data_IF_434486019206
#
_entry.id   IF_434486019206
#
_cell.length_a   1.000
_cell.length_b   1.000
_cell.length_c   1.000
_cell.angle_alpha   90.00
_cell.angle_beta   90.00
_cell.angle_gamma   90.00
#
_symmetry.space_group_name_H-M   'P 1'
#
loop_
_entity.id
_entity.type
_entity.pdbx_description
1 polymer ?
#
# COMPACT_ATOMS: atom_id res chain seq x y z
N UNK A 1 5.52 30.66 14.72
CA UNK A 1 4.15 30.11 14.60
C UNK A 1 4.21 28.23 15.03
N UNK A 2 3.61 27.82 15.74
CA UNK A 2 3.79 25.79 15.35
C UNK A 2 2.60 25.76 14.15
N UNK A 3 2.69 24.12 13.36
CA UNK A 3 1.97 23.68 12.87
C UNK A 3 1.35 22.70 13.17
N UNK A 4 0.41 21.91 12.81
CA UNK A 4 -0.12 20.98 12.88
C UNK A 4 -0.43 19.77 11.95
N UNK A 5 0.41 19.07 12.43
CA UNK A 5 0.43 17.37 11.84
C UNK A 5 -0.11 16.34 11.50
N UNK A 6 -0.96 15.65 10.87
CA UNK A 6 -1.88 15.18 10.79
C UNK A 6 -0.83 13.85 9.64
N UNK A 7 -0.08 12.89 10.39
CA UNK A 7 0.59 12.29 9.26
C UNK A 7 0.28 10.98 8.38
N UNK A 8 -1.11 10.90 9.22
CA UNK A 8 -1.75 9.76 8.24
C UNK A 8 -2.30 10.32 7.28
N UNK A 9 -2.66 11.79 7.36
CA UNK A 9 -3.51 12.51 6.31
C UNK A 9 -2.87 12.70 5.08
N UNK A 10 -1.46 13.20 5.66
CA UNK A 10 -0.17 13.22 4.34
C UNK A 10 -0.21 11.74 3.93
N UNK A 11 -0.16 10.38 4.99
CA UNK A 11 -0.15 9.22 3.82
C UNK A 11 -1.14 8.64 3.26
N UNK A 12 -2.35 9.50 3.43
CA UNK A 12 -3.45 8.93 2.37
C UNK A 12 -3.21 10.07 1.17
N UNK A 13 -2.32 10.19 0.57
CA UNK A 13 -2.28 11.74 -0.36
C UNK A 13 -1.57 10.55 -1.41
N UNK A 14 -0.16 10.22 -0.11
CA UNK A 14 1.21 9.95 -0.92
C UNK A 14 1.62 8.47 -1.02
N UNK A 15 1.56 7.51 0.28
CA UNK A 15 2.37 6.46 0.94
C UNK A 15 1.04 5.14 0.47
N UNK A 16 -0.26 5.89 1.23
CA UNK A 16 -1.10 4.76 0.77
C UNK A 16 -1.62 3.96 -0.50
N UNK A 17 -1.87 5.47 -1.26
CA UNK A 17 -1.68 4.71 -3.19
C UNK A 17 -0.64 4.71 -3.07
N UNK A 18 1.13 4.40 -2.91
CA UNK A 18 2.41 3.85 -3.81
C UNK A 18 1.94 2.37 -3.41
N UNK A 19 1.56 1.98 -1.95
CA UNK A 19 1.95 0.49 -1.28
C UNK A 19 0.60 -0.50 -1.89
N UNK A 20 -0.74 0.69 -2.37
CA UNK A 20 -1.92 0.11 -2.85
C UNK A 20 -1.38 -0.77 -4.40
N UNK A 21 -0.16 0.40 -5.44
CA UNK A 21 0.17 -0.33 -5.96
C UNK A 21 0.65 -1.18 -6.18
N UNK A 22 1.93 -1.61 -5.37
CA UNK A 22 2.59 -2.43 -5.06
C UNK A 22 1.68 -3.76 -4.81
N UNK A 23 1.05 -3.79 -3.56
CA UNK A 23 -0.09 -5.05 -3.43
C UNK A 23 -0.97 -5.17 -4.43
N UNK A 24 -1.49 -4.45 -5.29
CA UNK A 24 -2.30 -4.87 -6.21
C UNK A 24 -1.62 -5.96 -7.29
N UNK A 25 -0.62 -5.37 -7.72
CA UNK A 25 0.17 -5.79 -8.50
C UNK A 25 0.40 -7.15 -8.23
N UNK A 26 1.47 -7.55 -7.36
CA UNK A 26 1.44 -9.03 -6.57
C UNK A 26 0.12 -9.99 -6.44
N UNK A 27 -1.29 -9.58 -6.06
CA UNK A 27 -2.21 -10.14 -5.83
C UNK A 27 -2.25 -10.40 -7.36
N UNK A 28 -2.50 -9.19 -8.62
CA UNK A 28 -2.85 -9.94 -9.84
C UNK A 28 -1.92 -11.02 -10.49
N UNK A 29 -0.57 -10.98 -10.24
CA UNK A 29 0.31 -11.44 -10.65
C UNK A 29 0.23 -12.95 -9.81
N UNK A 30 -0.03 -12.30 -8.95
CA UNK A 30 -0.52 -14.33 -8.34
C UNK A 30 -2.01 -14.90 -8.40
N UNK A 31 -2.73 -14.14 -9.72
CA UNK A 31 -3.62 -15.12 -9.99
C UNK A 31 -5.27 -14.54 -9.84
N UNK A 32 -5.16 -13.43 -8.69
CA UNK A 32 -6.47 -12.82 -8.72
C UNK A 32 -6.95 -11.75 -9.72
N UNK A 33 -8.08 -12.28 -10.16
CA UNK A 33 -8.50 -11.04 -11.22
C UNK A 33 -8.58 -9.73 -10.41
N UNK A 34 -9.21 -9.07 -11.22
CA UNK A 34 -9.61 -7.50 -11.00
C UNK A 34 -10.60 -7.15 -9.92
N UNK A 35 -11.60 -8.26 -10.70
CA UNK A 35 -13.09 -8.31 -9.73
C UNK A 35 -12.72 -8.64 -8.68
N UNK A 36 -11.71 -9.50 -7.99
CA UNK A 36 -11.35 -10.08 -6.87
C UNK A 36 -10.72 -9.29 -5.79
N UNK A 37 -9.77 -9.03 -6.63
CA UNK A 37 -9.20 -7.32 -5.84
C UNK A 37 -9.89 -6.27 -5.79
N UNK A 38 -10.77 -5.58 -6.55
CA UNK A 38 -11.71 -4.52 -6.08
C UNK A 38 -12.91 -5.15 -4.61
N UNK A 39 -13.22 -6.52 -4.95
CA UNK A 39 -13.87 -6.96 -4.17
C UNK A 39 -13.04 -6.91 -2.61
N UNK A 40 -12.07 -7.07 -2.41
CA UNK A 40 -11.12 -7.16 -1.22
C UNK A 40 -10.50 -5.75 -0.40
N UNK A 41 -10.53 -5.11 -2.01
CA UNK A 41 -10.25 -3.26 -1.39
C UNK A 41 -11.33 -2.49 -1.31
N UNK A 42 -12.19 -3.37 -1.28
CA UNK A 42 -13.87 -2.03 -1.38
C UNK A 42 -13.81 -1.14 -2.33
N UNK A 43 -13.39 -0.80 -3.20
CA UNK A 43 -12.78 -0.07 -4.60
C UNK A 43 -13.58 -0.78 -5.68
N UNK A 44 -13.51 0.32 -7.32
CA UNK A 44 -14.39 -0.73 -8.46
C UNK A 44 -13.29 -1.17 -9.26
N UNK A 45 -13.63 -2.07 -10.15
CA UNK A 45 -12.56 -2.65 -11.22
C UNK A 45 -11.52 -2.00 -11.64
N UNK A 46 -12.90 -0.14 -11.85
CA UNK A 46 -11.68 1.08 -13.10
C UNK A 46 -10.54 1.56 -12.21
N UNK A 47 -10.92 0.90 -10.69
CA UNK A 47 -10.08 1.68 -9.97
C UNK A 47 -8.36 1.10 -9.51
N UNK A 48 -8.83 -0.57 -9.56
CA UNK A 48 -7.92 -1.73 -10.14
C UNK A 48 -7.12 -1.43 -11.10
N UNK A 49 -7.52 -1.37 -12.30
CA UNK A 49 -7.44 -0.84 -13.90
C UNK A 49 -6.62 0.45 -13.53
N UNK A 50 -6.66 1.54 -13.26
CA UNK A 50 -6.01 2.57 -12.67
C UNK A 50 -4.66 2.27 -12.12
N UNK A 51 -4.94 1.34 -10.69
CA UNK A 51 -3.57 1.18 -10.22
C UNK A 51 -2.48 0.84 -10.98
N UNK A 52 -3.03 -0.57 -11.73
CA UNK A 52 -2.49 -1.62 -12.33
C UNK A 52 -1.78 -0.65 -13.69
N UNK A 53 -2.75 -0.16 -14.43
CA UNK A 53 -2.30 0.84 -15.68
C UNK A 53 -2.23 2.24 -15.95
N UNK A 54 -2.52 2.95 -14.79
CA UNK A 54 -2.88 4.37 -14.82
C UNK A 54 -2.09 5.60 -13.55
N UNK A 55 -2.28 6.70 -13.48
CA UNK A 55 -1.98 7.76 -13.04
C UNK A 55 -1.65 7.51 -11.57
N UNK A 56 -2.49 6.94 -10.89
CA UNK A 56 -2.61 6.99 -9.26
C UNK A 56 -1.80 6.11 -8.84
N UNK A 57 -1.67 6.95 -7.59
CA UNK A 57 0.05 6.13 -7.18
C UNK A 57 1.16 5.56 -7.51
N UNK A 58 1.38 5.87 -8.95
CA UNK A 58 2.20 5.56 -9.73
C UNK A 58 3.44 6.66 -9.96
N UNK A 59 4.03 6.87 -8.43
CA UNK A 59 5.10 7.73 -8.25
C UNK A 59 6.34 7.28 -8.15
N UNK A 60 7.09 8.42 -8.40
CA UNK A 60 8.42 8.09 -7.70
C UNK A 60 8.27 7.51 -6.59
N UNK A 61 7.67 7.79 -5.57
CA UNK A 61 7.99 7.52 -4.18
C UNK A 61 7.57 5.52 -4.34
N UNK A 62 6.35 5.18 -5.28
CA UNK A 62 6.59 3.65 -5.69
C UNK A 62 7.69 3.27 -6.25
N UNK A 63 8.46 3.98 -6.86
CA UNK A 63 9.71 3.04 -7.42
C UNK A 63 10.30 2.71 -6.67
N UNK A 64 10.43 4.29 -5.35
CA UNK A 64 11.43 4.38 -4.27
C UNK A 64 10.99 3.11 -2.99
N UNK A 65 9.63 2.87 -3.17
CA UNK A 65 9.14 1.97 -2.17
C UNK A 65 9.76 0.48 -3.04
N UNK A 66 9.54 0.07 -4.02
CA UNK A 66 9.41 -1.02 -5.01
C UNK A 66 11.10 -1.19 -5.32
N UNK A 67 12.01 -0.43 -4.99
CA UNK A 67 13.41 -0.48 -5.43
C UNK A 67 14.11 -1.23 -3.73
N UNK A 68 13.32 -0.53 -2.65
CA UNK A 68 13.81 -1.86 -1.48
C UNK A 68 13.26 -3.27 -1.36
N UNK A 69 14.30 -3.76 -1.39
CA UNK A 69 14.19 -5.37 -1.46
C UNK A 69 13.49 -5.73 -0.28
N UNK A 70 13.87 -5.23 1.24
CA UNK A 70 12.88 -5.36 2.43
C UNK A 70 11.52 -5.11 2.20
N UNK A 71 10.95 -3.94 1.93
CA UNK A 71 10.05 -3.85 1.70
C UNK A 71 8.83 -4.53 0.72
N UNK A 72 9.67 -4.55 -0.01
CA UNK A 72 9.31 -5.69 -1.62
C UNK A 72 9.11 -7.21 -0.59
N UNK A 73 10.05 -7.40 -0.14
CA UNK A 73 9.40 -8.84 0.80
C UNK A 73 8.49 -8.69 1.49
N UNK A 74 8.14 -7.92 2.22
CA UNK A 74 7.35 -7.70 3.19
C UNK A 74 5.58 -7.39 2.64
N UNK A 75 5.70 -7.19 1.30
CA UNK A 75 5.13 -6.15 0.51
C UNK A 75 4.17 -8.24 -0.01
N UNK A 76 5.42 -8.89 -0.77
CA UNK A 76 4.84 -10.09 -1.09
C UNK A 76 4.10 -10.69 -0.06
N UNK A 77 4.88 -10.78 1.03
CA UNK A 77 4.29 -12.05 2.05
C UNK A 77 3.17 -11.63 2.90
N UNK A 78 2.61 -10.00 2.21
CA UNK A 78 1.58 -9.24 2.89
C UNK A 78 0.66 -9.79 1.90
N UNK A 79 0.62 -10.10 0.59
CA UNK A 79 0.01 -10.70 -0.64
C UNK A 79 -0.14 -11.80 -0.70
N UNK A 80 0.94 -12.69 -0.55
CA UNK A 80 0.78 -14.03 0.00
C UNK A 80 -0.48 -14.77 1.22
N UNK A 81 -0.85 -14.08 2.22
CA UNK A 81 -1.63 -14.04 3.20
C UNK A 81 -2.87 -13.31 2.04
N UNK A 82 -3.13 -12.83 1.61
CA UNK A 82 -4.52 -12.70 1.07
C UNK A 82 -4.74 -13.79 0.31
N UNK A 83 -4.03 -13.99 -0.28
CA UNK A 83 -4.10 -15.18 -1.79
C UNK A 83 -4.48 -16.80 -1.28
N UNK A 84 -3.69 -16.84 -0.13
CA UNK A 84 -3.68 -18.13 0.44
C UNK A 84 -5.06 -18.19 2.05
N UNK A 85 -5.03 -17.05 2.50
CA UNK A 85 -5.84 -16.97 3.70
C UNK A 85 -6.78 -16.28 3.51
N UNK A 86 -8.21 -16.54 3.42
CA UNK A 86 -9.94 -15.89 3.26
C UNK A 86 -9.98 -15.66 5.04
N UNK A 87 -9.03 -14.41 5.38
CA UNK A 87 -9.64 -13.27 6.31
C UNK A 87 -10.05 -12.91 6.17
N UNK A 88 -11.30 -12.12 7.22
CA UNK A 88 -12.68 -11.66 6.97
C UNK A 88 -12.02 -9.86 6.96
N UNK A 89 -10.90 -9.40 6.87
CA UNK A 89 -10.10 -8.05 7.40
C UNK A 89 -8.89 -7.84 7.05
N UNK A 90 -7.97 -7.90 6.45
CA UNK A 90 -6.71 -7.35 6.46
C UNK A 90 -6.23 -5.46 6.81
N UNK A 91 -5.58 -5.37 7.34
CA UNK A 91 -4.83 -4.10 8.02
C UNK A 91 -3.66 -3.23 7.22
N UNK A 92 -4.36 -2.68 6.28
CA UNK A 92 -2.94 -2.12 5.72
C UNK A 92 -1.98 -1.22 6.17
N UNK A 93 -2.20 -0.59 7.53
CA UNK A 93 -1.51 0.32 8.43
C UNK A 93 0.22 -0.56 8.47
N UNK A 94 -0.33 -1.84 8.51
CA UNK A 94 1.13 -2.55 8.90
C UNK A 94 2.39 -1.67 7.39
N UNK A 95 2.05 -2.25 6.36
CA UNK A 95 2.80 -1.97 5.18
C UNK A 95 2.70 -0.28 5.19
N UNK A 96 1.98 0.50 5.40
CA UNK A 96 1.55 2.11 5.47
C UNK A 96 3.09 2.38 6.60
N UNK A 97 2.87 2.27 7.82
CA UNK A 97 3.74 2.51 9.26
C UNK A 97 5.19 1.79 9.07
N UNK A 98 5.67 0.92 8.31
CA UNK A 98 6.74 0.28 7.96
C UNK A 98 7.27 0.87 6.92
N UNK A 99 6.62 1.43 5.65
CA UNK A 99 7.02 2.40 4.39
C UNK A 99 7.45 3.81 5.10
N UNK A 100 6.59 4.71 6.07
CA UNK A 100 7.07 5.72 6.41
C UNK A 100 8.51 5.91 7.27
N UNK A 101 8.26 4.71 8.03
CA UNK A 101 9.19 4.54 9.33
C UNK A 101 10.86 4.13 8.74
N UNK A 102 10.76 3.06 8.21
CA UNK A 102 11.48 2.31 7.35
C UNK A 102 12.53 2.71 6.35
N UNK A 103 11.21 3.23 4.90
CA UNK A 103 12.26 3.58 4.06
C UNK A 103 11.84 4.88 3.68
N UNK A 104 11.44 5.82 3.87
CA UNK A 104 10.99 7.21 3.97
C UNK A 104 11.61 7.94 4.75
N UNK A 105 11.87 7.12 6.28
CA UNK A 105 12.19 7.75 7.86
C UNK A 105 11.30 9.12 7.87
N UNK A 106 10.48 9.36 7.95
CA UNK A 106 9.78 10.42 8.27
C UNK A 106 10.22 10.95 9.73
N UNK A 107 10.07 11.68 9.78
CA UNK A 107 10.42 12.78 10.96
C UNK A 107 8.83 12.71 12.18
N UNK A 108 7.62 12.89 11.75
CA UNK A 108 6.58 13.50 12.13
C UNK A 108 5.65 11.84 12.13
N UNK A 109 5.79 11.08 13.00
CA UNK A 109 5.01 9.91 13.11
C UNK A 109 3.73 9.42 13.95
N UNK A 110 2.59 8.89 13.34
CA UNK A 110 1.66 9.00 14.43
C UNK A 110 2.14 8.34 15.37
N UNK A 111 2.06 8.34 16.80
CA UNK A 111 2.54 7.94 18.07
C UNK A 111 1.55 6.43 18.47
N UNK A 112 0.65 6.13 17.71
CA UNK A 112 -0.20 4.99 17.86
C UNK A 112 -0.06 4.19 16.50
N UNK A 113 0.97 4.30 15.72
CA UNK A 113 1.56 3.53 14.37
C UNK A 113 2.27 2.29 15.12
N UNK A 114 2.03 1.03 14.81
CA UNK A 114 2.62 -0.23 15.56
C UNK A 114 3.50 -0.61 14.40
#
# INVERSE_FOLDING_TARGET
MGRIVIPCEKATKDVIPAVKVLLIRYLNEGGMTQAEIAKVFDITTADVNYYLHGKRGNTELTKKLEESEEFRGIVKEYAQKVLTKKEETYNLCILCSYARRKILKEKQLCPYEW
#
